data_IF_934143237250
#
_entry.id   IF_934143237250
#
_cell.length_a   1.000
_cell.length_b   1.000
_cell.length_c   1.000
_cell.angle_alpha   90.00
_cell.angle_beta   90.00
_cell.angle_gamma   90.00
#
_symmetry.space_group_name_H-M   'P 1'
#
loop_
_entity.id
_entity.type
_entity.pdbx_description
1 polymer ?
#
# COMPACT_ATOMS: atom_id res chain seq x y z
N UNK A 1 11.17 -28.69 24.18
CA UNK A 1 12.07 -27.85 23.20
C UNK A 1 10.90 -27.84 21.98
N UNK A 2 10.14 -29.34 21.44
CA UNK A 2 9.60 -29.26 20.05
C UNK A 2 8.59 -28.34 20.10
N UNK A 3 7.83 -27.87 21.54
CA UNK A 3 6.27 -27.60 21.74
C UNK A 3 6.67 -25.75 21.54
N UNK A 4 7.68 -25.84 21.78
CA UNK A 4 7.71 -24.06 21.62
C UNK A 4 8.51 -23.74 19.76
N UNK A 5 9.19 -24.63 19.52
CA UNK A 5 9.47 -24.42 17.86
C UNK A 5 7.68 -24.53 17.50
N UNK A 6 7.42 -25.58 17.51
CA UNK A 6 5.83 -25.37 16.76
C UNK A 6 4.95 -23.88 16.75
N UNK A 7 5.11 -23.48 18.28
CA UNK A 7 4.29 -22.55 18.43
C UNK A 7 4.75 -21.09 17.78
N UNK A 8 5.96 -20.84 17.86
CA UNK A 8 7.18 -20.30 16.83
C UNK A 8 6.45 -19.66 15.30
N UNK A 9 7.01 -21.38 14.59
CA UNK A 9 6.40 -21.73 13.41
C UNK A 9 4.65 -21.20 12.95
N UNK A 10 3.84 -21.41 13.63
CA UNK A 10 2.60 -21.00 14.01
C UNK A 10 2.25 -19.70 13.58
N UNK A 11 2.80 -18.90 14.96
CA UNK A 11 2.99 -17.41 15.02
C UNK A 11 3.29 -16.97 13.43
N UNK A 12 4.65 -17.22 13.34
CA UNK A 12 5.23 -16.63 11.89
C UNK A 12 4.11 -16.99 10.71
N UNK A 13 3.96 -17.75 10.68
CA UNK A 13 2.89 -17.87 9.39
C UNK A 13 1.75 -17.72 10.00
N UNK A 14 1.48 -16.66 10.74
CA UNK A 14 -0.46 -16.45 10.69
C UNK A 14 0.25 -14.77 10.84
N UNK A 15 1.49 -14.24 10.88
CA UNK A 15 2.08 -12.84 10.80
C UNK A 15 2.05 -12.98 9.61
N UNK A 16 2.40 -13.55 8.65
CA UNK A 16 2.50 -13.82 7.14
C UNK A 16 1.16 -13.65 6.05
N UNK A 17 0.21 -13.89 6.63
CA UNK A 17 -0.76 -13.74 5.84
C UNK A 17 -1.92 -12.69 5.71
N UNK A 18 -1.40 -12.37 7.03
CA UNK A 18 -2.37 -10.48 7.02
C UNK A 18 -2.25 -9.85 6.17
N UNK A 19 -1.05 -9.77 5.05
CA UNK A 19 -0.56 -9.05 4.09
C UNK A 19 -1.02 -9.23 2.71
N UNK A 20 -1.96 -10.46 2.22
CA UNK A 20 -2.40 -10.94 1.39
C UNK A 20 -3.77 -10.98 1.02
N UNK A 21 -4.50 -10.43 2.26
CA UNK A 21 -6.09 -10.30 1.76
C UNK A 21 -6.66 -9.11 0.99
N UNK A 22 -5.84 -8.24 1.16
CA UNK A 22 -5.99 -7.36 -0.31
C UNK A 22 -5.85 -7.23 -0.90
N UNK A 23 -6.73 -8.15 -2.07
CA UNK A 23 -6.31 -8.28 -3.55
C UNK A 23 -7.16 -6.89 -4.34
N UNK A 24 -6.24 -5.69 -4.36
CA UNK A 24 -6.83 -4.54 -4.79
C UNK A 24 -7.22 -5.04 -6.67
N UNK A 25 -8.16 -4.27 -7.13
CA UNK A 25 -8.04 -4.48 -8.80
C UNK A 25 -6.92 -3.50 -9.18
N UNK A 26 -6.71 -4.42 -9.75
CA UNK A 26 -5.56 -3.47 -10.96
C UNK A 26 -5.71 -2.04 -11.42
N UNK A 27 -5.12 -1.10 -11.05
CA UNK A 27 -5.39 0.14 -11.95
C UNK A 27 -4.66 -0.02 -13.15
N UNK A 28 -5.66 0.06 -14.15
CA UNK A 28 -4.90 0.16 -15.63
C UNK A 28 -4.80 1.91 -15.91
N UNK A 29 -3.37 1.81 -16.59
CA UNK A 29 -2.75 3.14 -17.08
C UNK A 29 -2.60 3.48 -18.18
N UNK A 30 -2.99 4.81 -18.55
CA UNK A 30 -3.36 5.58 -19.99
C UNK A 30 -1.53 5.83 -20.64
N UNK A 31 -0.81 5.66 -19.63
CA UNK A 31 0.06 5.64 -19.79
C UNK A 31 1.36 5.11 -18.96
N UNK A 32 2.73 4.78 -19.61
CA UNK A 32 4.11 4.43 -18.30
C UNK A 32 4.50 5.28 -17.52
N UNK A 33 4.16 6.76 -17.74
CA UNK A 33 4.46 7.51 -17.18
C UNK A 33 3.54 7.59 -15.90
N UNK A 34 2.29 7.58 -15.98
CA UNK A 34 1.23 7.45 -15.22
C UNK A 34 1.21 6.13 -13.93
N UNK A 35 1.60 5.05 -14.68
CA UNK A 35 2.51 4.04 -13.98
C UNK A 35 3.52 4.19 -12.82
N UNK A 36 4.37 5.15 -13.64
CA UNK A 36 6.07 5.37 -12.42
C UNK A 36 5.80 6.43 -11.29
N UNK A 37 4.30 7.39 -11.70
CA UNK A 37 3.65 8.29 -10.88
C UNK A 37 3.06 7.07 -9.30
N UNK A 38 2.68 6.59 -10.21
CA UNK A 38 1.43 5.92 -9.08
C UNK A 38 2.40 5.12 -8.27
N UNK A 39 3.66 4.46 -8.36
CA UNK A 39 4.60 3.66 -8.37
C UNK A 39 5.85 4.43 -7.47
N UNK A 40 5.87 5.87 -7.51
CA UNK A 40 6.78 6.27 -6.76
C UNK A 40 6.01 7.11 -5.70
N UNK A 41 4.54 7.37 -5.64
CA UNK A 41 3.55 7.92 -4.84
C UNK A 41 3.04 7.40 -3.67
N UNK A 42 2.97 5.86 -4.11
CA UNK A 42 2.16 4.53 -3.19
C UNK A 42 2.60 3.58 -3.99
N UNK A 43 3.25 3.13 -4.53
CA UNK A 43 4.17 1.88 -4.65
C UNK A 43 2.54 1.01 -5.35
N UNK A 44 1.75 2.19 -6.08
CA UNK A 44 0.75 1.43 -6.69
C UNK A 44 -0.29 0.23 -6.42
N UNK A 45 -0.40 0.79 -4.66
CA UNK A 45 -1.44 0.33 -3.94
C UNK A 45 -2.68 1.94 -3.20
N UNK A 46 -3.25 1.41 -2.87
CA UNK A 46 -4.04 2.26 -2.38
C UNK A 46 -4.00 2.65 -0.96
N UNK A 47 -3.01 3.31 -0.40
CA UNK A 47 -2.86 4.01 0.85
C UNK A 47 -3.87 4.87 1.28
N UNK A 48 -4.23 4.80 2.13
CA UNK A 48 -5.20 6.29 2.98
C UNK A 48 -4.62 7.80 2.29
N UNK A 49 -4.86 8.74 3.60
CA UNK A 49 -4.25 9.80 3.21
C UNK A 49 -3.00 10.30 4.14
N UNK A 50 -2.69 10.83 3.84
CA UNK A 50 -1.31 11.45 4.85
C UNK A 50 -0.57 12.64 4.01
N UNK A 51 -0.09 13.50 5.03
CA UNK A 51 0.69 14.60 4.70
C UNK A 51 2.17 14.21 4.22
N UNK A 52 1.97 15.28 3.06
CA UNK A 52 3.71 14.78 2.81
C UNK A 52 4.67 16.00 2.86
N UNK A 53 6.09 16.20 3.32
CA UNK A 53 7.12 17.03 3.90
C UNK A 53 6.91 18.37 3.67
N UNK A 54 5.58 18.96 2.86
CA UNK A 54 5.12 20.61 2.88
C UNK A 54 3.92 20.54 3.16
N UNK A 55 3.65 19.66 4.25
CA UNK A 55 1.87 19.70 5.06
C UNK A 55 0.67 19.37 3.59
N UNK A 56 0.97 19.01 3.09
CA UNK A 56 0.36 18.83 1.61
C UNK A 56 -0.53 17.67 2.26
N UNK A 57 -1.82 17.51 2.15
CA UNK A 57 -2.55 16.09 2.24
C UNK A 57 -2.83 15.98 1.27
N UNK A 58 -2.42 14.28 0.73
CA UNK A 58 -2.82 13.55 -0.41
C UNK A 58 -3.05 12.54 0.12
N UNK A 59 -4.17 11.48 -0.69
CA UNK A 59 -4.81 10.30 -1.10
C UNK A 59 -5.01 9.40 -1.91
N UNK A 60 -4.56 8.27 -1.57
CA UNK A 60 -4.83 7.20 -2.50
C UNK A 60 -3.48 6.91 -3.19
N UNK A 61 -4.05 6.30 -4.76
CA UNK A 61 -2.21 6.07 -5.58
C UNK A 61 -1.54 6.83 -6.13
N UNK A 62 -2.21 8.07 -5.85
CA UNK A 62 -1.24 9.41 -6.53
C UNK A 62 -1.28 10.36 -5.69
N UNK A 63 -1.63 10.40 -4.22
CA UNK A 63 -1.51 11.08 -3.12
C UNK A 63 -1.94 12.62 -3.38
N UNK A 64 -3.07 12.30 -4.24
CA UNK A 64 -3.65 13.70 -5.08
C UNK A 64 -3.81 14.62 -3.79
N UNK A 65 -3.59 15.48 -3.89
CA UNK A 65 -3.73 16.63 -3.01
C UNK A 65 -5.30 16.82 -2.98
N UNK A 66 -6.06 17.23 -1.75
CA UNK A 66 -7.62 17.27 -2.10
C UNK A 66 -7.73 18.76 -2.95
N UNK A 67 -6.86 19.96 -3.40
CA UNK A 67 -7.31 20.90 -3.45
C UNK A 67 -7.04 20.75 -5.15
N UNK A 68 -6.57 19.53 -5.66
CA UNK A 68 -6.46 19.07 -7.38
C UNK A 68 -7.26 17.85 -7.57
N UNK A 69 -8.04 17.40 -6.91
CA UNK A 69 -9.00 17.20 -6.75
C UNK A 69 -10.55 17.37 -7.01
N UNK A 70 -10.74 17.87 -8.17
CA UNK A 70 -12.07 18.52 -8.77
C UNK A 70 -12.67 18.12 -10.12
#
# INVERSE_FOLDING_TARGET
MTMLIILSLICFSILFQSNSLLMFPQVEFPSDCMRAMCEADSGCVPKGCDEDIHGRYGCGYFRLNIYHYK
#
